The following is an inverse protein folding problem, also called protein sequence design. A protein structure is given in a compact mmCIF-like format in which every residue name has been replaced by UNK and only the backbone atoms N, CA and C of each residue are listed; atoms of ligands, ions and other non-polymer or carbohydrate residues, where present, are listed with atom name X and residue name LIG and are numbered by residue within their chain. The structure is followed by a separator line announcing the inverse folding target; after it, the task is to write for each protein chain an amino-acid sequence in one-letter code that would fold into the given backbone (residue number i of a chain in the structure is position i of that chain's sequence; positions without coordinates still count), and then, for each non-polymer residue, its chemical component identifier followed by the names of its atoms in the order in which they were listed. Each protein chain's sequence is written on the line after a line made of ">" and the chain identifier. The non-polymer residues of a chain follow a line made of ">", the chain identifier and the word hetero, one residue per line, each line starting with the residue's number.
data_IF_344317834659
#
_entry.id   IF_344317834659
#
_cell.length_a   1.000
_cell.length_b   1.000
_cell.length_c   1.000
_cell.angle_alpha   90.00
_cell.angle_beta   90.00
_cell.angle_gamma   90.00
#
_symmetry.space_group_name_H-M   'P 1'
#
loop_
_entity.id
_entity.type
_entity.pdbx_description
1 polymer ?
#
# COMPACT_ATOMS: atom_id res chain seq x y z
N UNK A 1 -4.20 -14.28 -10.70
CA UNK A 1 -4.51 -14.83 -11.95
C UNK A 1 -4.85 -14.41 -13.27
N UNK A 2 -5.39 -15.60 -14.35
CA UNK A 2 -6.24 -14.87 -15.47
C UNK A 2 -7.73 -14.16 -15.76
N UNK A 3 -8.00 -13.95 -14.09
CA UNK A 3 -9.38 -13.66 -14.43
C UNK A 3 -9.84 -12.27 -13.49
N UNK A 4 -11.24 -11.83 -13.89
CA UNK A 4 -11.46 -10.71 -13.26
C UNK A 4 -11.50 -10.73 -12.18
N UNK A 5 -10.90 -9.99 -11.05
CA UNK A 5 -11.04 -9.11 -9.75
C UNK A 5 -10.01 -8.21 -9.39
N UNK A 6 -9.85 -7.99 -8.17
CA UNK A 6 -9.03 -7.13 -6.96
C UNK A 6 -7.98 -8.17 -6.09
N UNK A 7 -7.14 -7.52 -6.26
CA UNK A 7 -6.02 -7.87 -5.03
C UNK A 7 -5.65 -6.94 -3.99
N UNK A 8 -5.74 -6.84 -3.05
CA UNK A 8 -5.08 -6.09 -1.70
C UNK A 8 -3.83 -6.89 -1.33
N UNK A 9 -2.67 -6.14 -1.49
CA UNK A 9 -1.02 -6.31 -1.54
C UNK A 9 -0.96 -5.50 -0.30
N UNK A 10 -0.77 -5.91 0.90
CA UNK A 10 -0.48 -5.12 2.10
C UNK A 10 0.14 -5.69 2.74
N UNK A 11 1.49 -4.69 3.11
CA UNK A 11 2.56 -4.84 4.18
C UNK A 11 3.21 -3.41 5.25
N UNK A 12 4.55 -3.16 4.85
CA UNK A 12 4.69 -1.92 5.19
C UNK A 12 3.83 -0.72 4.71
N UNK A 13 3.57 -0.86 3.66
CA UNK A 13 2.93 0.25 2.59
C UNK A 13 1.61 -0.61 2.47
N UNK A 14 0.49 -0.59 1.54
CA UNK A 14 -0.82 -0.68 0.60
C UNK A 14 -1.03 -0.31 -0.43
N UNK A 15 -0.90 -1.34 -1.61
CA UNK A 15 -1.75 -0.86 -2.99
C UNK A 15 -2.70 -1.86 -3.26
N UNK A 16 -3.80 -1.63 -3.66
CA UNK A 16 -5.14 -2.36 -4.30
C UNK A 16 -4.62 -2.22 -5.77
N UNK A 17 -5.23 -3.58 -6.56
CA UNK A 17 -5.14 -3.42 -8.11
C UNK A 17 -6.07 -4.11 -8.53
N UNK A 18 -6.72 -4.10 -9.49
CA UNK A 18 -8.27 -4.51 -9.89
C UNK A 18 -7.97 -4.72 -11.81
N UNK A 19 -8.77 -5.53 -11.83
CA UNK A 19 -8.58 -5.69 -14.03
C UNK A 19 -9.93 -6.76 -13.97
N UNK A 20 -10.94 -6.11 -15.00
CA UNK A 20 -11.70 -7.25 -15.92
C UNK A 20 -11.35 -7.66 -16.96
N UNK A 21 -9.76 -7.60 -17.37
CA UNK A 21 -9.19 -7.84 -18.36
C UNK A 21 -9.75 -7.11 -19.43
N UNK A 22 -10.20 -6.34 -19.56
CA UNK A 22 -10.02 -5.08 -20.27
C UNK A 22 -9.17 -3.86 -20.17
N UNK A 23 -9.15 -3.66 -18.56
CA UNK A 23 -8.64 -3.22 -18.15
C UNK A 23 -8.01 -2.81 -16.74
N UNK A 24 -7.11 -1.90 -16.22
CA UNK A 24 -6.16 -2.02 -15.36
C UNK A 24 -7.04 -1.04 -14.45
N UNK A 25 -7.17 -1.28 -12.80
CA UNK A 25 -7.68 -0.44 -12.06
C UNK A 25 -6.55 -0.30 -10.95
N UNK A 26 -6.13 0.63 -10.38
CA UNK A 26 -5.04 0.33 -9.16
C UNK A 26 -6.04 1.77 -7.96
N UNK A 27 -5.70 1.88 -6.43
CA UNK A 27 -6.15 2.26 -5.91
C UNK A 27 -4.92 2.15 -4.90
N UNK A 28 -4.57 3.21 -4.26
CA UNK A 28 -3.41 3.48 -2.96
C UNK A 28 -2.09 3.01 -3.55
N UNK A 29 -0.97 3.14 -2.84
CA UNK A 29 0.22 2.73 -3.05
C UNK A 29 1.18 4.06 -2.94
N UNK A 30 0.42 4.79 -2.66
CA UNK A 30 1.37 6.22 -2.99
C UNK A 30 2.79 6.52 -1.40
N UNK A 31 2.26 5.45 -0.90
CA UNK A 31 3.64 5.72 0.04
C UNK A 31 3.20 6.26 1.81
N UNK A 32 3.11 6.07 2.67
CA UNK A 32 2.86 6.47 4.49
C UNK A 32 2.61 7.75 4.47
N UNK A 33 3.47 8.97 3.39
CA UNK A 33 2.95 10.10 3.18
C UNK A 33 1.35 10.42 3.21
N UNK A 34 1.11 9.78 1.77
CA UNK A 34 0.08 10.45 0.78
C UNK A 34 -1.07 9.27 0.51
N UNK A 35 -0.69 7.87 1.69
CA UNK A 35 -1.64 7.09 0.98
C UNK A 35 -1.55 5.85 2.10
N UNK A 36 -0.95 4.66 1.47
CA UNK A 36 -0.67 3.27 2.44
C UNK A 36 -1.89 2.99 3.29
N UNK A 37 -3.22 3.73 3.51
CA UNK A 37 -4.41 3.83 4.53
C UNK A 37 -4.72 2.51 4.98
N UNK A 38 -4.81 1.57 6.46
CA UNK A 38 -4.61 0.89 6.74
C UNK A 38 -3.65 -0.46 6.35
N UNK A 39 -2.29 0.52 5.95
CA UNK A 39 -1.23 -0.43 6.06
C UNK A 39 -0.32 -1.15 7.28
N UNK A 40 0.60 -1.42 7.59
CA UNK A 40 1.67 -1.65 8.56
C UNK A 40 1.91 -0.45 9.27
N UNK A 41 2.73 0.11 8.25
CA UNK A 41 2.78 1.65 8.88
C UNK A 41 1.93 2.36 9.27
N UNK A 42 0.91 2.70 8.88
CA UNK A 42 -0.36 3.14 8.78
C UNK A 42 -1.10 2.88 10.74
N UNK A 43 -1.36 1.59 10.74
CA UNK A 43 -1.54 0.81 12.35
C UNK A 43 -0.62 1.02 12.76
N UNK A 44 0.38 1.15 13.41
CA UNK A 44 1.91 0.81 13.54
C UNK A 44 1.91 3.27 14.04
N UNK A 45 1.25 4.18 13.03
CA UNK A 45 1.59 5.02 13.50
C UNK A 45 0.14 5.07 14.00
N UNK A 46 -1.16 5.17 14.03
CA UNK A 46 -1.85 4.83 14.78
C UNK A 46 -1.86 4.71 15.78
N UNK A 47 -1.21 3.53 16.49
CA UNK A 47 -0.87 2.88 17.74
C UNK A 47 -0.06 3.58 18.43
N UNK A 48 1.08 4.04 18.00
CA UNK A 48 2.04 4.88 18.56
C UNK A 48 1.51 6.53 19.16
N UNK A 49 0.63 6.95 18.41
CA UNK A 49 -0.10 8.07 18.57
C UNK A 49 -0.95 8.14 19.74
N UNK A 50 -1.62 6.99 19.66
CA UNK A 50 -2.64 6.51 20.88
C UNK A 50 -1.64 6.19 21.97
N UNK A 51 -0.56 5.70 21.88
CA UNK A 51 0.51 5.63 23.11
C UNK A 51 1.25 6.89 23.72
N UNK A 52 1.52 7.81 22.50
CA UNK A 52 1.83 8.92 23.25
C UNK A 52 0.68 9.98 23.83
N UNK A 53 -0.59 10.04 23.33
CA UNK A 53 -1.46 10.88 23.94
C UNK A 53 -1.71 10.18 24.98
N UNK A 54 -1.97 8.63 25.49
CA UNK A 54 -1.62 8.52 26.68
C UNK A 54 -0.58 9.14 27.66
N UNK A 55 0.75 8.79 27.28
CA UNK A 55 2.10 9.69 27.89
C UNK A 55 1.52 11.04 28.31
N UNK A 56 1.05 11.84 27.35
CA UNK A 56 0.86 13.11 27.28
C UNK A 56 -0.54 13.18 28.30
N UNK A 57 -1.52 12.58 28.95
CA UNK A 57 -2.65 12.66 29.64
C UNK A 57 -3.62 12.87 28.72
N UNK A 58 -3.57 13.15 27.47
CA UNK A 58 -4.61 13.44 26.41
C UNK A 58 -5.95 12.19 26.19
N UNK A 59 -7.05 13.02 26.15
CA UNK A 59 -8.20 12.04 25.25
C UNK A 59 -7.68 10.97 24.32
N UNK A 60 -7.93 9.82 24.42
CA UNK A 60 -7.95 9.22 23.10
C UNK A 60 -6.73 8.15 23.28
N UNK A 61 -6.25 8.73 24.63
CA UNK A 61 -4.75 7.47 24.26
C UNK A 61 -5.09 6.20 24.96
N UNK A 62 -4.03 5.36 24.78
CA UNK A 62 -4.32 3.84 25.22
C UNK A 62 -3.18 4.01 26.08
N UNK A 63 -3.08 3.46 27.60
CA UNK A 63 -2.20 2.71 28.48
C UNK A 63 -1.60 1.69 27.74
N UNK A 64 -2.16 0.30 27.05
CA UNK A 64 -1.93 -0.78 27.01
C UNK A 64 -0.96 -0.31 25.97
N UNK A 65 -1.33 0.22 25.02
CA UNK A 65 -0.31 0.78 23.77
C UNK A 65 0.87 1.28 24.81
N UNK A 66 0.70 2.49 25.06
CA UNK A 66 2.23 2.70 25.90
C UNK A 66 3.15 1.95 26.17
N UNK A 67 2.41 1.15 26.98
CA UNK A 67 3.35 -0.08 27.92
C UNK A 67 4.42 -0.81 26.58
N UNK A 68 3.13 -0.69 25.88
CA UNK A 68 3.56 -1.43 24.53
C UNK A 68 5.02 -0.96 23.73
N UNK A 69 4.80 0.18 23.30
CA UNK A 69 5.50 1.16 22.67
C UNK A 69 6.83 1.19 24.08
N UNK A 70 6.77 1.09 24.82
CA UNK A 70 7.95 1.19 26.46
C UNK A 70 9.02 -0.27 26.10
N UNK A 71 8.26 -1.37 26.00
CA UNK A 71 8.85 -2.33 25.90
C UNK A 71 9.18 -2.41 24.77
N UNK A 72 8.83 -1.93 23.64
CA UNK A 72 9.66 -2.38 21.96
C UNK A 72 10.62 -1.08 21.59
N UNK A 73 10.36 0.29 21.86
CA UNK A 73 11.55 1.14 21.57
C UNK A 73 11.83 2.07 22.95
N UNK A 74 11.66 1.86 23.72
CA UNK A 74 12.39 2.47 25.34
C UNK A 74 11.22 3.35 25.78
N UNK A 75 11.81 4.18 26.56
CA UNK A 75 11.29 5.89 27.06
C UNK A 75 10.44 6.60 25.84
N UNK A 76 8.89 6.76 25.79
CA UNK A 76 8.77 7.50 25.11
C UNK A 76 8.92 8.57 24.44
N UNK A 77 9.37 9.79 25.41
CA UNK A 77 9.75 10.80 25.08
C UNK A 77 11.11 10.75 24.44
N UNK A 78 11.62 9.94 24.02
CA UNK A 78 12.93 9.47 22.80
C UNK A 78 12.56 8.66 21.44
N UNK A 79 11.08 8.41 21.45
CA UNK A 79 10.61 7.80 20.30
C UNK A 79 10.76 9.02 19.11
N UNK A 80 10.68 10.15 19.18
CA UNK A 80 10.76 11.00 17.73
C UNK A 80 12.50 11.09 17.73
N UNK A 81 13.16 10.83 18.59
CA UNK A 81 14.77 10.88 18.21
C UNK A 81 15.05 9.96 17.37
N UNK A 82 14.45 8.43 17.75
CA UNK A 82 14.32 6.97 16.78
C UNK A 82 13.86 7.22 15.92
N UNK A 83 12.87 7.65 15.88
CA UNK A 83 12.11 7.46 14.81
C UNK A 83 12.12 8.69 13.31
N UNK A 84 12.42 9.86 13.86
CA UNK A 84 12.66 11.33 12.68
C UNK A 84 13.80 11.22 11.51
N UNK A 85 15.20 10.70 12.18
CA UNK A 85 16.04 10.50 11.32
C UNK A 85 16.82 9.90 10.56
N UNK A 86 15.57 8.29 10.55
CA UNK A 86 15.60 7.16 9.62
C UNK A 86 15.37 7.55 8.71
N UNK A 87 15.58 6.73 7.77
CA UNK A 87 15.39 6.37 6.23
C UNK A 87 13.97 5.44 6.06
N UNK A 88 14.31 4.51 6.86
CA UNK A 88 12.91 3.80 6.83
C UNK A 88 12.22 3.46 7.88
N UNK A 89 11.47 4.82 8.12
CA UNK A 89 10.74 4.94 9.16
C UNK A 89 9.25 4.13 8.68
N UNK A 90 8.58 4.35 7.69
CA UNK A 90 7.86 3.08 7.31
C UNK A 90 7.76 1.93 7.92
N UNK A 91 8.93 1.87 7.77
CA UNK A 91 9.40 -0.24 8.54
C UNK A 91 8.91 -0.01 9.88
N UNK A 92 9.57 0.91 10.87
CA UNK A 92 9.71 1.44 12.00
C UNK A 92 8.22 1.51 12.38
N UNK A 93 7.47 2.29 11.49
CA UNK A 93 6.18 1.93 11.81
C UNK A 93 5.52 1.12 11.71
N UNK A 94 5.59 0.22 10.94
CA UNK A 94 4.61 -0.65 10.91
C UNK A 94 5.44 -2.00 12.05
N UNK A 95 6.47 -1.87 12.40
CA UNK A 95 7.06 -2.92 12.91
C UNK A 95 5.98 -3.17 14.45
N UNK A 96 5.44 -1.48 14.68
CA UNK A 96 4.36 -1.32 15.87
C UNK A 96 3.25 -2.07 15.67
N UNK A 97 2.55 -2.25 14.50
CA UNK A 97 1.55 -2.95 14.19
C UNK A 97 0.91 -4.22 14.56
N UNK A 98 1.67 -5.19 15.08
CA UNK A 98 1.70 -6.27 15.95
C UNK A 98 1.48 -5.92 17.29
N UNK A 99 1.58 -5.03 17.64
CA UNK A 99 1.33 -4.88 19.26
C UNK A 99 0.23 -4.32 18.98
N UNK A 100 -0.62 -3.25 18.17
CA UNK A 100 -1.88 -2.82 18.29
C UNK A 100 -3.14 -4.21 17.65
N UNK A 101 -2.74 -4.80 17.01
CA UNK A 101 -3.20 -6.16 16.64
C UNK A 101 -3.13 -7.02 18.71
N UNK A 102 -2.03 -7.25 19.31
CA UNK A 102 -2.39 -8.12 20.28
C UNK A 102 -3.30 -7.19 21.23
N UNK A 103 -3.25 -5.96 21.70
CA UNK A 103 -3.72 -5.37 22.45
C UNK A 103 -5.29 -5.12 22.02
N UNK A 104 -5.77 -5.19 21.32
CA UNK A 104 -7.15 -4.91 20.52
C UNK A 104 -8.37 -5.98 21.10
N UNK A 105 -8.18 -7.03 21.22
CA UNK A 105 -8.72 -8.15 22.54
C UNK A 105 -9.29 -7.30 23.76
N UNK A 106 -8.49 -6.37 24.32
CA UNK A 106 -8.68 -5.99 25.89
C UNK A 106 -8.25 -4.38 25.91
N UNK A 107 -8.09 -3.58 24.76
CA UNK A 107 -8.19 -2.20 24.09
C UNK A 107 -8.85 -1.49 23.28
N UNK A 108 -10.04 -0.90 23.66
CA UNK A 108 -10.71 -0.44 22.44
C UNK A 108 -10.41 0.48 21.43
N UNK A 109 -9.11 1.25 21.82
CA UNK A 109 -8.46 1.84 21.25
C UNK A 109 -7.82 1.18 20.31
N UNK A 110 -7.02 0.60 20.15
CA UNK A 110 -6.40 -0.52 19.61
C UNK A 110 -7.47 -1.65 18.61
N UNK A 111 -8.90 -1.89 19.30
CA UNK A 111 -9.49 -2.34 18.20
C UNK A 111 -9.48 -1.54 17.50
N UNK A 112 -10.62 0.02 17.73
CA UNK A 112 -11.04 1.16 17.03
C UNK A 112 -10.22 1.28 16.12
N UNK A 113 -8.41 1.32 16.21
CA UNK A 113 -7.47 1.35 15.08
C UNK A 113 -7.43 -0.12 13.83
N UNK A 114 -7.57 -1.01 14.74
CA UNK A 114 -8.08 -1.81 13.21
C UNK A 114 -8.88 -2.12 12.44
N UNK A 115 -10.25 -1.44 13.18
CA UNK A 115 -11.71 -1.77 12.35
C UNK A 115 -11.53 -0.54 11.86
N UNK A 116 -10.68 0.54 11.69
CA UNK A 116 -10.68 1.74 10.61
C UNK A 116 -9.78 1.62 9.61
N UNK A 117 -8.29 0.31 9.64
CA UNK A 117 -7.77 0.26 8.81
C UNK A 117 -8.54 -0.88 8.00
N UNK A 118 -9.28 -1.74 8.51
CA UNK A 118 -11.01 -2.70 7.61
C UNK A 118 -11.34 -1.67 6.89
N UNK A 119 -12.20 -0.28 7.31
CA UNK A 119 -12.48 0.32 6.53
C UNK A 119 -11.94 0.78 5.44
N UNK A 120 -10.42 1.35 5.42
CA UNK A 120 -9.89 1.72 4.41
C UNK A 120 -9.15 0.58 3.51
N UNK A 121 -8.78 -0.87 3.45
CA UNK A 121 -8.45 -1.77 2.94
C UNK A 121 -9.31 -2.05 2.00
N UNK A 122 -11.02 -1.95 2.79
CA UNK A 122 -11.85 -2.32 1.85
C UNK A 122 -12.51 -1.29 0.58
N UNK A 123 -12.66 -0.23 1.17
CA UNK A 123 -12.69 0.98 0.06
C UNK A 123 -11.47 1.19 -0.95
N UNK A 124 -10.49 0.71 -0.68
CA UNK A 124 -8.98 0.85 -1.61
C UNK A 124 -9.73 -1.09 -2.25
N UNK A 125 -10.46 -1.94 -1.93
CA UNK A 125 -10.63 -2.95 -2.67
C UNK A 125 -11.57 -2.55 -3.36
N UNK A 126 -12.68 -1.66 -3.32
CA UNK A 126 -14.03 -1.54 -3.37
C UNK A 126 -13.79 -0.92 -4.85
N UNK A 127 -13.05 0.43 -4.91
CA UNK A 127 -12.05 1.25 -5.53
C UNK A 127 -11.82 0.58 -7.28
N UNK A 128 -11.55 -0.40 -7.61
CA UNK A 128 -10.20 -1.59 -8.01
C UNK A 128 -11.35 -2.80 -8.56
N UNK A 129 -12.90 -2.89 -7.63
CA UNK A 129 -13.29 -3.75 -8.41
C UNK A 129 -14.01 -3.62 -8.90
N UNK A 130 -14.02 -4.96 -10.32
CA UNK A 130 -14.69 -4.49 -11.38
C UNK A 130 -16.27 -4.46 -10.92
N UNK A 131 -17.39 -3.61 -11.94
CA UNK A 131 -18.46 -3.33 -11.82
C UNK A 131 -19.63 -4.19 -12.47
N UNK A 132 -18.77 -4.56 -13.82
CA UNK A 132 -19.28 -5.56 -14.58
C UNK A 132 -18.68 -6.75 -15.21
N UNK A 133 -19.76 -7.74 -14.97
CA UNK A 133 -18.90 -9.00 -14.86
C UNK A 133 -19.60 -10.16 -13.83
N UNK A 134 -20.62 -9.64 -12.81
CA UNK A 134 -20.81 -9.97 -12.01
C UNK A 134 -21.83 -11.31 -12.30
N UNK A 135 -22.31 -11.27 -13.63
CA UNK A 135 -23.57 -12.06 -14.01
C UNK A 135 -22.77 -12.98 -14.93
N UNK A 136 -21.59 -13.52 -15.00
CA UNK A 136 -20.77 -14.46 -15.36
C UNK A 136 -19.90 -15.64 -14.59
N UNK A 137 -20.95 -16.37 -14.05
CA UNK A 137 -20.85 -17.44 -13.20
C UNK A 137 -19.89 -17.30 -11.78
N UNK A 138 -19.37 -16.37 -12.11
CA UNK A 138 -17.57 -16.36 -11.29
C UNK A 138 -17.34 -15.09 -10.00
N UNK A 139 -18.28 -14.21 -10.00
CA UNK A 139 -18.13 -13.25 -9.49
C UNK A 139 -16.83 -12.19 -9.45
N UNK A 140 -16.84 -11.11 -8.67
CA UNK A 140 -15.51 -10.46 -8.24
C UNK A 140 -14.73 -11.24 -7.46
N UNK A 141 -13.84 -11.90 -7.62
CA UNK A 141 -12.71 -12.40 -6.46
C UNK A 141 -11.49 -11.03 -6.13
N UNK A 142 -11.76 -11.09 -4.83
CA UNK A 142 -11.19 -10.18 -3.90
C UNK A 142 -9.75 -11.09 -2.73
N UNK A 143 -8.67 -11.02 -3.64
CA UNK A 143 -7.83 -11.93 -2.80
C UNK A 143 -6.69 -10.51 -2.05
N UNK A 144 -6.68 -11.42 -0.46
CA UNK A 144 -6.02 -10.14 0.22
C UNK A 144 -4.49 -11.00 0.48
N UNK A 145 -3.42 -10.33 0.11
CA UNK A 145 -1.93 -10.89 -0.11
C UNK A 145 -0.95 -9.88 0.42
N UNK A 146 -0.27 -10.35 1.19
CA UNK A 146 1.31 -9.59 1.74
C UNK A 146 1.36 -10.09 3.45
N UNK A 147 2.58 -9.57 4.13
CA UNK A 147 2.50 -9.75 5.46
C UNK A 147 1.64 -9.17 6.20
N UNK A 148 0.82 -8.26 6.32
CA UNK A 148 0.11 -7.39 6.81
C UNK A 148 -1.01 -8.01 7.37
N UNK A 149 -1.54 -8.91 6.28
CA UNK A 149 -2.99 -10.06 7.03
C UNK A 149 -2.48 -11.11 7.83
N UNK A 150 -1.03 -11.57 7.83
CA UNK A 150 -0.53 -12.28 8.90
C UNK A 150 -0.96 -12.43 10.48
N UNK A 151 -1.32 -10.56 10.57
CA UNK A 151 -1.90 -10.33 12.24
C UNK A 151 -3.67 -11.29 12.79
N UNK A 152 -3.89 -11.85 11.32
CA UNK A 152 -5.27 -12.81 12.28
C UNK A 152 -6.86 -12.22 12.10
N UNK A 153 -7.14 -12.51 12.74
CA UNK A 153 -8.59 -12.34 13.34
C UNK A 153 -8.59 -10.44 13.46
N UNK A 154 -7.96 -10.01 14.19
CA UNK A 154 -7.79 -8.58 14.92
C UNK A 154 -8.15 -7.99 13.52
N UNK A 155 -7.32 -8.03 12.62
CA UNK A 155 -7.47 -7.44 11.10
C UNK A 155 -8.34 -8.18 10.05
N UNK A 156 -8.49 -9.19 10.14
CA UNK A 156 -9.06 -9.83 9.04
C UNK A 156 -10.73 -9.99 9.61
N UNK A 157 -11.63 -9.74 10.59
CA UNK A 157 -12.67 -9.47 10.97
C UNK A 157 -12.93 -8.38 10.42
N UNK A 158 -12.39 -7.55 11.06
CA UNK A 158 -12.84 -6.10 10.18
C UNK A 158 -13.17 -6.23 8.80
N UNK A 159 -11.89 -6.48 8.38
CA UNK A 159 -11.67 -6.13 6.95
C UNK A 159 -12.99 -7.49 5.80
N UNK A 160 -13.50 -8.15 6.40
CA UNK A 160 -14.25 -9.56 6.08
C UNK A 160 -15.55 -8.61 6.15
N UNK A 161 -15.82 -8.25 7.22
CA UNK A 161 -16.84 -7.20 7.63
C UNK A 161 -17.18 -6.34 6.35
N UNK A 162 -16.56 -5.29 6.35
CA UNK A 162 -16.21 -4.11 5.48
C UNK A 162 -16.51 -4.63 4.19
N UNK A 163 -15.40 -5.52 3.26
CA UNK A 163 -16.02 -6.00 2.44
C UNK A 163 -16.88 -6.30 1.75
N UNK A 164 -17.86 -7.54 3.03
CA UNK A 164 -18.97 -7.37 2.61
C UNK A 164 -20.50 -6.89 2.54
N UNK A 165 -20.06 -5.48 2.90
CA UNK A 165 -20.34 -4.26 3.05
C UNK A 165 -20.99 -3.69 1.57
N UNK A 166 -18.94 -3.56 1.14
CA UNK A 166 -18.89 -2.37 0.18
C UNK A 166 -18.65 -3.04 -0.85
N UNK A 167 -18.51 -4.32 -1.02
CA UNK A 167 -18.58 -5.55 -2.58
C UNK A 167 -19.96 -6.54 -2.10
N UNK A 168 -20.28 -6.53 -1.91
CA UNK A 168 -21.15 -7.75 -1.50
C UNK A 168 -21.77 -9.24 -2.74
N UNK A 169 -21.30 -8.87 -3.44
CA UNK A 169 -21.35 -9.95 -5.36
C UNK A 169 -19.49 -10.16 -4.65
N UNK A 170 -18.64 -9.59 -4.18
CA UNK A 170 -17.05 -10.10 -4.22
C UNK A 170 -17.00 -11.44 -3.28
N UNK A 171 -16.19 -12.51 -3.88
CA UNK A 171 -16.05 -13.39 -3.23
C UNK A 171 -14.20 -13.03 -2.59
N UNK A 172 -14.43 -13.47 -1.08
CA UNK A 172 -13.34 -12.95 -0.41
C UNK A 172 -12.11 -13.85 -0.69
N UNK A 173 -10.60 -14.16 -0.80
CA UNK A 173 -10.16 -15.44 -0.69
C UNK A 173 -8.86 -14.77 -0.42
N UNK A 174 -8.16 -16.09 0.18
CA UNK A 174 -6.61 -15.92 0.49
C UNK A 174 -5.86 -16.18 -1.14
N UNK A 175 -4.67 -15.76 -1.73
CA UNK A 175 -4.44 -15.50 -2.96
C UNK A 175 -3.78 -16.99 -2.83
N UNK A 176 -4.60 -17.44 -3.70
CA UNK A 176 -3.86 -18.83 -4.54
C UNK A 176 -2.42 -18.92 -5.01
N UNK A 177 -1.33 -19.07 -4.16
CA UNK A 177 -0.24 -19.27 -4.52
C UNK A 177 0.33 -17.79 -3.92
N UNK A 178 2.05 -17.56 -3.97
CA UNK A 178 2.79 -16.40 -3.91
C UNK A 178 2.84 -15.41 -5.42
N UNK A 179 3.31 -14.44 -4.94
CA UNK A 179 3.88 -13.53 -6.19
C UNK A 179 4.47 -13.77 -7.49
N UNK A 180 5.37 -14.90 -7.29
CA UNK A 180 5.97 -15.85 -8.14
C UNK A 180 5.50 -16.94 -8.62
N UNK A 181 4.41 -17.61 -8.70
CA UNK A 181 3.26 -18.20 -8.95
C UNK A 181 2.99 -17.43 -9.85
N UNK A 182 2.53 -16.57 -9.40
CA UNK A 182 1.35 -15.53 -10.31
C UNK A 182 2.19 -15.07 -11.48
N UNK A 183 3.61 -14.74 -11.17
CA UNK A 183 4.30 -14.21 -12.47
C UNK A 183 4.49 -15.60 -13.28
N UNK A 184 4.96 -16.76 -13.14
CA UNK A 184 5.10 -17.94 -13.96
C UNK A 184 4.04 -18.07 -14.65
N UNK A 185 2.93 -17.96 -13.79
CA UNK A 185 1.34 -18.04 -14.69
C UNK A 185 1.18 -17.28 -16.09
N UNK A 186 1.91 -15.91 -15.61
CA UNK A 186 1.67 -15.09 -17.04
C UNK A 186 2.80 -14.96 -17.86
N UNK A 187 3.94 -15.87 -18.00
CA UNK A 187 4.46 -15.96 -18.39
C UNK A 187 4.56 -16.60 -19.36
N UNK A 188 4.28 -17.64 -19.16
CA UNK A 188 3.73 -19.17 -19.53
C UNK A 188 2.61 -18.66 -20.73
N UNK A 189 1.70 -17.84 -19.93
CA UNK A 189 0.77 -17.27 -20.77
C UNK A 189 1.41 -16.90 -21.83
N UNK A 190 1.82 -16.00 -21.93
CA UNK A 190 2.52 -15.45 -22.71
C UNK A 190 3.39 -15.91 -23.86
N UNK A 191 3.85 -17.14 -23.43
CA UNK A 191 4.75 -18.03 -24.26
C UNK A 191 3.89 -18.44 -25.35
N UNK A 192 2.72 -18.90 -24.71
CA UNK A 192 1.27 -20.13 -25.45
C UNK A 192 0.30 -19.01 -25.92
N UNK A 193 0.70 -17.90 -25.92
CA UNK A 193 -0.26 -17.22 -26.63
C UNK A 193 -1.49 -17.10 -26.13
N UNK A 194 -1.98 -16.94 -25.12
CA UNK A 194 -2.99 -17.00 -24.35
C UNK A 194 -3.11 -16.07 -23.02
N UNK A 195 -2.44 -15.16 -23.29
CA UNK A 195 -2.31 -14.01 -22.35
C UNK A 195 -3.67 -13.07 -22.40
N UNK A 196 -4.23 -12.85 -21.52
CA UNK A 196 -5.84 -12.49 -21.50
C UNK A 196 -5.28 -10.87 -20.84
N UNK A 197 -4.76 -10.87 -19.72
CA UNK A 197 -4.23 -9.77 -19.27
C UNK A 197 -4.11 -8.26 -19.65
N UNK A 198 -4.63 -7.05 -19.42
CA UNK A 198 -4.67 -6.03 -20.40
C UNK A 198 -3.26 -5.79 -20.44
N UNK A 199 -2.03 -4.96 -22.04
CA UNK A 199 -1.12 -4.42 -21.75
C UNK A 199 -1.64 -3.29 -20.63
N UNK A 200 -0.23 -2.86 -20.02
CA UNK A 200 -0.03 -1.61 -19.31
C UNK A 200 1.57 -1.01 -18.83
N UNK A 201 1.77 0.15 -19.48
CA UNK A 201 2.97 0.61 -19.13
C UNK A 201 3.79 0.66 -18.33
N UNK A 202 3.27 0.61 -17.05
CA UNK A 202 3.49 0.25 -15.55
C UNK A 202 3.13 -0.57 -14.85
N UNK A 203 2.37 -1.74 -15.33
CA UNK A 203 1.80 -2.62 -14.33
C UNK A 203 1.94 -4.20 -15.36
N UNK A 204 2.23 -4.42 -16.44
CA UNK A 204 1.99 -5.39 -17.60
C UNK A 204 3.05 -5.11 -19.08
N UNK A 205 3.86 -4.69 -18.92
CA UNK A 205 4.86 -4.56 -20.69
C UNK A 205 5.72 -5.10 -20.97
N UNK A 206 5.00 -6.07 -22.25
CA UNK A 206 6.03 -6.64 -23.05
C UNK A 206 6.98 -6.19 -23.97
N UNK A 207 8.38 -6.49 -23.53
CA UNK A 207 9.59 -6.07 -24.05
C UNK A 207 9.47 -7.03 -25.11
N UNK A 208 9.15 -6.70 -26.46
CA UNK A 208 9.87 -7.83 -28.11
C UNK A 208 11.11 -7.39 -28.34
N UNK A 209 12.10 -8.11 -27.67
CA UNK A 209 13.66 -7.75 -27.95
C UNK A 209 13.96 -8.10 -30.02
N UNK A 210 13.04 -8.04 -30.82
CA UNK A 210 12.59 -8.33 -32.04
C UNK A 210 13.02 -6.70 -32.50
N UNK A 211 14.19 -6.03 -32.15
CA UNK A 211 15.22 -4.82 -33.56
C UNK A 211 15.88 -4.31 -32.70
N UNK A 212 17.37 -5.11 -32.94
CA UNK A 212 19.06 -4.62 -33.17
C UNK A 212 18.65 -4.25 -34.59
N UNK A 213 18.40 -3.45 -34.91
CA UNK A 213 18.94 -2.59 -35.96
C UNK A 213 19.07 -0.95 -35.94
N UNK A 214 19.94 0.05 -36.46
CA UNK A 214 19.80 1.54 -36.42
C UNK A 214 19.12 1.87 -37.27
N UNK A 215 18.21 2.86 -37.23
CA UNK A 215 18.30 3.49 -38.30
C UNK A 215 18.11 4.93 -37.89
N UNK A 216 19.39 6.04 -38.25
CA UNK A 216 19.48 7.34 -37.79
C UNK A 216 18.23 8.00 -38.24
N UNK A 217 17.23 8.85 -37.83
CA UNK A 217 16.50 9.96 -38.52
C UNK A 217 16.87 11.09 -37.83
N UNK A 218 18.11 12.11 -38.16
CA UNK A 218 18.34 13.54 -37.79
C UNK A 218 17.73 14.40 -38.57
N UNK A 219 16.83 15.05 -37.78
CA UNK A 219 16.34 16.36 -37.59
C UNK A 219 16.96 17.43 -36.83
N UNK A 220 17.96 17.96 -37.50
CA UNK A 220 18.14 18.90 -36.53
C UNK A 220 17.47 20.55 -36.24
N UNK A 221 17.19 20.86 -35.02
CA UNK A 221 17.03 22.52 -34.79
C UNK A 221 18.03 23.01 -34.17
N UNK A 222 18.77 23.00 -34.27
CA UNK A 222 19.82 24.38 -33.74
C UNK A 222 19.54 24.63 -32.34
N UNK A 223 20.15 24.55 -30.96
CA UNK A 223 20.91 25.33 -30.71
C UNK A 223 21.74 26.97 -31.13
N UNK A 224 21.60 28.15 -30.59
CA UNK A 224 22.10 28.70 -30.54
C UNK A 224 23.12 29.55 -29.13
N UNK A 225 23.71 29.08 -28.75
CA UNK A 225 24.64 29.56 -27.74
C UNK A 225 25.06 31.16 -27.45
N UNK A 226 25.06 32.11 -26.34
CA UNK A 226 25.69 33.21 -26.51
C UNK A 226 25.31 33.53 -25.27
N UNK A 227 26.23 32.65 -24.46
CA UNK A 227 26.86 34.01 -22.79
C UNK A 227 28.23 34.80 -22.90
N UNK A 228 28.58 35.22 -22.33
CA UNK A 228 28.76 34.94 -21.05
C UNK A 228 28.50 36.28 -19.72
N UNK A 229 28.85 35.94 -17.94
CA UNK A 229 28.40 36.58 -17.19
C UNK A 229 28.95 38.08 -17.01
N UNK A 230 29.76 37.94 -15.73
CA UNK A 230 29.48 37.96 -14.34
C UNK A 230 29.10 38.78 -13.74
N UNK A 231 28.95 38.61 -12.32
CA UNK A 231 28.79 39.65 -10.80
C UNK A 231 27.95 39.87 -10.48
N UNK A 232 27.74 40.02 -8.89
CA UNK A 232 27.07 40.64 -7.61
C UNK A 232 26.39 40.60 -6.53
N UNK A 233 26.78 39.68 -5.52
CA UNK A 233 25.93 39.54 -4.24
C UNK A 233 26.32 40.51 -3.93
N UNK A 234 24.95 41.42 -3.11
CA UNK A 234 25.59 41.65 -1.87
C UNK A 234 24.63 41.28 -0.91
N UNK A 235 25.40 41.30 0.32
CA UNK A 235 24.73 41.06 1.73
C UNK A 235 24.13 41.94 2.18
N UNK A 236 23.02 42.27 3.26
CA UNK A 236 22.68 42.93 4.29
C UNK A 236 21.65 42.03 4.93
N UNK A 237 21.48 42.27 6.19
CA UNK A 237 21.80 43.02 7.58
C UNK A 237 20.63 43.85 7.95
N UNK A 238 20.24 43.18 9.00
CA UNK A 238 19.27 43.87 9.74
C UNK A 238 18.27 44.97 9.76
N UNK A 239 16.80 44.67 9.90
CA UNK A 239 15.98 45.21 11.00
C UNK A 239 14.92 44.33 11.38
#
# INVERSE_FOLDING_TARGET
>A
GQRPGAVVAGGTGMIALGTDLVEWRRADGWGHLLGDNGSGAWIGRAGLEAAMRAHDGRRGGSPALLDRLRAVFGPAEELPGLLYPRSDRPAVLASFAPEVAACAGADAIAAEILRRAGVHIAEAAAAVCPKDGAEADGGCEVALTGGLFRMGEPLIGPVREELARLVPQARVTTGTGDPLTGALRIARALATDDLRLPHHPTMLSVQNTQNGSASSGCAATTARNGGPGPDGVPAHGAS
#
